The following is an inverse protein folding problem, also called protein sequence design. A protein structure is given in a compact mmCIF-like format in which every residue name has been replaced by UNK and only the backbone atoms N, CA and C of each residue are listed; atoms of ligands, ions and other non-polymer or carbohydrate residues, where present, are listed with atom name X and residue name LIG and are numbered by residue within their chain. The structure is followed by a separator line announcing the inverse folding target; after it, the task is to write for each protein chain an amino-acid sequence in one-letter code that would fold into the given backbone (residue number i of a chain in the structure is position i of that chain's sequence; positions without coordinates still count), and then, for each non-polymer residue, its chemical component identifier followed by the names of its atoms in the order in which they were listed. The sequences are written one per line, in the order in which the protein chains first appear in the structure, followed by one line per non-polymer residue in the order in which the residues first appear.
data_IF_565463378718
#
_entry.id   IF_565463378718
#
_cell.length_a   1.000
_cell.length_b   1.000
_cell.length_c   1.000
_cell.angle_alpha   90.00
_cell.angle_beta   90.00
_cell.angle_gamma   90.00
#
_symmetry.space_group_name_H-M   'P 1'
#
loop_
_entity.id
_entity.type
_entity.pdbx_description
1 polymer ?
#
# COMPACT_ATOMS: atom_id res chain seq x y z
N UNK A 1 8.69 2.23 -11.32
CA UNK A 1 9.48 2.07 -10.03
C UNK A 1 8.42 2.04 -8.72
N UNK A 2 8.99 0.83 -8.06
CA UNK A 2 8.69 0.35 -6.55
C UNK A 2 7.80 1.31 -5.70
N UNK A 3 7.06 1.84 -4.97
CA UNK A 3 6.65 2.91 -4.13
C UNK A 3 6.13 1.78 -2.55
N UNK A 4 7.09 2.03 -1.98
CA UNK A 4 6.90 1.82 -0.07
C UNK A 4 6.12 2.76 0.57
N UNK A 5 5.17 2.18 1.65
CA UNK A 5 5.21 3.39 2.56
C UNK A 5 5.13 2.74 3.50
N UNK A 6 5.97 3.63 4.72
CA UNK A 6 5.94 2.58 6.10
C UNK A 6 5.72 3.68 6.94
N UNK A 7 5.39 3.50 7.81
CA UNK A 7 4.46 4.10 8.84
C UNK A 7 4.68 3.47 10.51
N UNK A 8 5.13 4.36 11.55
CA UNK A 8 5.36 4.12 12.76
C UNK A 8 5.45 5.35 13.72
N UNK A 9 4.90 5.39 14.71
CA UNK A 9 5.13 6.85 15.64
C UNK A 9 6.69 7.13 15.91
N UNK A 10 7.70 6.07 15.86
CA UNK A 10 8.90 5.89 15.53
C UNK A 10 9.64 6.14 14.74
N UNK A 11 10.24 7.42 14.07
CA UNK A 11 11.05 7.85 13.45
C UNK A 11 12.36 7.17 13.39
N UNK A 12 12.59 6.73 14.27
CA UNK A 12 13.75 5.91 14.37
C UNK A 12 13.77 4.49 13.77
N UNK A 13 12.67 3.85 14.03
CA UNK A 13 11.74 2.47 13.83
C UNK A 13 11.87 2.20 11.95
N UNK A 14 11.74 3.63 11.42
CA UNK A 14 11.29 3.78 9.90
C UNK A 14 12.49 4.40 9.29
N UNK A 15 13.12 4.99 10.00
CA UNK A 15 14.86 5.48 9.33
C UNK A 15 15.77 3.75 8.98
N UNK A 16 15.38 3.04 10.28
CA UNK A 16 16.11 1.71 10.12
C UNK A 16 15.74 0.60 9.41
N UNK A 17 14.28 0.71 9.45
CA UNK A 17 13.46 0.01 8.12
C UNK A 17 14.12 0.42 6.66
N UNK A 18 14.11 2.00 6.39
CA UNK A 18 14.32 2.52 5.26
C UNK A 18 16.07 2.11 4.76
N UNK A 19 17.18 2.17 5.91
CA UNK A 19 18.35 1.60 6.12
C UNK A 19 18.15 0.53 5.25
N UNK A 20 17.51 -1.02 6.16
CA UNK A 20 17.62 -1.80 5.51
C UNK A 20 17.31 -2.25 4.18
N UNK A 21 16.02 -1.93 3.90
CA UNK A 21 15.29 -1.45 2.35
C UNK A 21 16.30 -1.55 1.50
N UNK A 22 17.47 -0.22 1.55
CA UNK A 22 18.36 0.44 0.64
C UNK A 22 19.74 -0.05 0.34
N UNK A 23 19.85 -1.08 1.45
CA UNK A 23 21.00 -1.88 1.89
C UNK A 23 20.92 -3.02 0.34
N UNK A 24 19.67 -3.79 0.90
CA UNK A 24 19.70 -4.56 0.03
C UNK A 24 18.81 -5.02 -1.42
N UNK A 25 18.06 -3.80 -1.64
CA UNK A 25 17.24 -3.04 -2.86
C UNK A 25 18.14 -2.60 -3.54
N UNK A 26 18.48 -2.75 -5.10
CA UNK A 26 19.25 -1.44 -5.90
C UNK A 26 18.59 -0.29 -5.79
N UNK A 27 18.71 1.12 -5.17
CA UNK A 27 18.22 2.20 -4.93
C UNK A 27 17.83 3.25 -5.46
N UNK A 28 17.83 2.23 -7.15
CA UNK A 28 17.38 2.94 -8.72
C UNK A 28 15.78 2.11 -8.67
N UNK A 29 14.95 0.99 -8.10
CA UNK A 29 14.05 0.35 -7.89
C UNK A 29 13.15 0.68 -7.52
N UNK A 30 13.18 1.72 -6.42
CA UNK A 30 12.06 1.61 -5.13
C UNK A 30 12.16 3.37 -4.70
N UNK A 31 11.06 3.80 -4.32
CA UNK A 31 10.69 4.89 -3.49
C UNK A 31 10.37 4.42 -2.41
N UNK A 32 10.85 4.89 -1.13
CA UNK A 32 10.37 4.83 0.29
C UNK A 32 9.54 6.47 1.03
N UNK A 33 8.46 6.30 0.92
CA UNK A 33 7.51 7.31 1.59
C UNK A 33 7.43 7.20 3.39
N UNK A 34 8.19 7.78 4.09
CA UNK A 34 8.04 7.44 5.86
C UNK A 34 6.77 8.94 6.24
N UNK A 35 6.06 8.02 7.31
CA UNK A 35 5.09 8.76 8.27
C UNK A 35 5.26 8.49 9.38
N UNK A 36 4.93 9.29 10.49
CA UNK A 36 4.80 9.28 11.72
C UNK A 36 3.44 9.29 11.90
N UNK A 37 2.24 9.81 11.03
CA UNK A 37 1.37 10.05 11.76
C UNK A 37 0.12 9.31 10.81
N UNK A 38 -0.02 8.46 10.78
CA UNK A 38 -1.20 7.36 10.23
C UNK A 38 -2.43 8.38 9.28
N UNK A 39 -2.46 9.04 9.50
CA UNK A 39 -3.35 10.54 9.09
C UNK A 39 -3.26 10.93 7.79
N UNK A 40 -1.74 11.45 8.35
CA UNK A 40 -1.35 11.84 7.16
C UNK A 40 -1.03 10.77 6.06
N UNK A 41 -0.47 9.38 6.54
CA UNK A 41 -0.32 8.12 5.81
C UNK A 41 -1.45 8.03 4.66
N UNK A 42 -2.81 7.67 5.12
CA UNK A 42 -4.01 7.72 4.95
C UNK A 42 -4.38 8.87 3.24
N UNK A 43 -4.36 10.10 3.80
CA UNK A 43 -4.08 11.14 2.95
C UNK A 43 -3.18 10.71 1.79
N UNK A 44 -2.19 10.18 1.91
CA UNK A 44 -1.28 9.80 0.63
C UNK A 44 -1.51 8.59 0.09
N UNK A 45 -2.35 8.07 0.89
CA UNK A 45 -2.50 6.59 -0.08
C UNK A 45 -4.01 7.30 -0.92
N UNK A 46 -4.70 8.38 -0.89
CA UNK A 46 -5.55 8.82 -1.77
C UNK A 46 -5.13 9.54 -3.00
N UNK A 47 -3.85 9.91 -2.79
CA UNK A 47 -2.92 10.94 -4.07
C UNK A 47 -1.91 9.61 -4.53
N UNK A 48 -2.12 8.93 -4.35
CA UNK A 48 -0.41 8.01 -5.20
C UNK A 48 -0.87 6.22 -4.40
N UNK A 49 -0.54 5.27 -5.61
CA UNK A 49 -0.44 4.35 -5.65
C UNK A 49 1.14 3.69 -4.38
N UNK A 50 0.41 2.36 -3.87
CA UNK A 50 1.87 1.97 -3.22
C UNK A 50 1.81 0.42 -3.22
N UNK A 51 2.96 0.39 -4.05
CA UNK A 51 3.25 -1.72 -3.87
C UNK A 51 3.06 -2.22 -2.70
N UNK A 52 3.78 -1.85 -1.67
CA UNK A 52 4.43 -2.72 -0.22
C UNK A 52 3.76 -1.47 0.77
N UNK A 53 3.02 -1.56 1.76
CA UNK A 53 2.44 -0.98 3.37
C UNK A 53 3.24 -1.48 4.38
N UNK A 54 3.66 -1.01 4.88
CA UNK A 54 4.20 -1.31 6.45
C UNK A 54 4.25 -0.42 7.23
N UNK A 55 2.88 -1.01 8.06
CA UNK A 55 2.37 -0.26 9.18
C UNK A 55 2.90 -0.80 10.94
N UNK A 56 3.27 -0.52 11.98
CA UNK A 56 3.49 -0.55 12.99
C UNK A 56 1.67 -0.70 13.63
N UNK A 57 1.38 -2.08 14.63
CA UNK A 57 0.63 -2.24 15.35
C UNK A 57 0.07 -0.93 16.18
N UNK A 58 0.90 -0.51 16.35
CA UNK A 58 1.07 0.37 18.51
C UNK A 58 0.92 1.79 17.88
N UNK A 59 0.45 2.43 17.10
CA UNK A 59 0.47 3.41 16.80
C UNK A 59 -0.93 4.49 17.81
N UNK A 60 -0.40 5.80 18.14
CA UNK A 60 -1.34 6.76 19.08
C UNK A 60 -2.42 7.15 17.80
N UNK A 61 -3.58 7.10 18.92
CA UNK A 61 -4.69 7.79 17.55
C UNK A 61 -5.74 6.68 16.79
N UNK A 62 -4.71 6.21 16.11
CA UNK A 62 -5.03 4.44 15.40
C UNK A 62 -4.16 3.64 15.32
N UNK A 63 -4.91 2.03 15.71
CA UNK A 63 -3.72 1.45 15.76
C UNK A 63 -3.61 0.12 13.80
N UNK A 64 -2.64 -0.43 14.06
CA UNK A 64 -1.86 -0.38 12.56
C UNK A 64 -2.95 -1.19 11.78
N UNK A 65 -3.96 -2.20 12.22
CA UNK A 65 -5.02 -3.07 11.48
C UNK A 65 -6.14 -1.72 11.30
N UNK A 66 -6.44 -0.97 12.02
CA UNK A 66 -7.52 -0.10 11.55
C UNK A 66 -7.00 0.90 10.33
N UNK A 67 -6.00 1.26 10.68
CA UNK A 67 -4.89 2.11 9.23
C UNK A 67 -5.02 0.97 7.91
N UNK A 68 -4.45 -0.73 7.96
CA UNK A 68 -4.21 -1.24 7.03
C UNK A 68 -5.32 -1.96 5.87
N UNK A 69 -6.80 -1.48 7.06
CA UNK A 69 -7.88 -1.92 6.49
C UNK A 69 -8.63 -0.99 5.22
N UNK A 70 -8.29 0.40 6.14
CA UNK A 70 -8.38 1.63 5.27
C UNK A 70 -7.53 1.81 3.76
N UNK A 71 -6.36 1.25 4.14
CA UNK A 71 -5.56 1.11 3.04
C UNK A 71 -6.15 -0.11 2.02
N UNK A 72 -6.85 -1.30 2.33
CA UNK A 72 -7.06 -2.17 1.78
C UNK A 72 -8.14 -1.82 0.89
N UNK A 73 -9.50 -0.77 1.68
CA UNK A 73 -10.26 -0.05 0.73
C UNK A 73 -10.23 1.38 -0.24
N UNK A 74 -9.05 1.72 -0.12
CA UNK A 74 -8.13 2.60 -0.44
C UNK A 74 -7.68 1.91 -2.17
N UNK A 75 -6.80 0.93 -1.42
CA UNK A 75 -5.74 0.66 -2.23
C UNK A 75 -5.62 -1.10 -2.03
N UNK A 76 -6.85 -2.03 -2.41
CA UNK A 76 -6.96 -3.43 -2.32
C UNK A 76 -5.68 -4.42 -2.81
N UNK A 77 -5.13 -3.68 -3.96
CA UNK A 77 -3.56 -4.27 -4.63
C UNK A 77 -2.51 -3.89 -3.82
N UNK A 78 -2.30 -3.14 -2.79
CA UNK A 78 -1.27 -2.67 -2.36
C UNK A 78 -0.51 -4.15 -1.33
N UNK A 79 0.07 -5.00 -1.46
CA UNK A 79 0.39 -5.69 -0.28
C UNK A 79 0.80 -5.13 1.20
N UNK A 80 0.42 -5.51 2.01
CA UNK A 80 0.08 -4.75 3.40
C UNK A 80 0.76 -5.98 4.37
N UNK A 81 1.61 -5.30 5.10
CA UNK A 81 2.21 -5.42 5.78
C UNK A 81 2.38 -4.86 7.14
N UNK A 82 2.50 -5.76 8.59
CA UNK A 82 2.21 -5.39 9.96
C UNK A 82 3.49 -4.82 10.69
N UNK A 83 3.86 -4.59 11.29
CA UNK A 83 5.09 -4.38 12.23
C UNK A 83 4.70 -4.91 13.47
N UNK A 84 4.99 -5.25 14.72
CA UNK A 84 4.70 -5.39 16.13
C UNK A 84 6.35 -6.03 17.40
N UNK A 85 6.22 -5.15 18.00
CA UNK A 85 6.80 -5.52 19.00
C UNK A 85 6.20 -7.18 19.82
N UNK A 86 4.95 -7.26 19.72
CA UNK A 86 4.93 -8.67 20.78
C UNK A 86 4.14 -10.03 19.66
N UNK A 87 4.29 -10.72 20.34
CA UNK A 87 4.26 -12.37 19.28
C UNK A 87 2.71 -12.66 19.41
N UNK A 88 1.83 -12.40 20.38
CA UNK A 88 0.75 -12.97 20.97
C UNK A 88 -0.55 -12.13 19.87
N UNK A 89 -0.37 -13.37 18.80
CA UNK A 89 -1.31 -12.67 17.50
C UNK A 89 -3.10 -12.81 17.64
N UNK A 90 -3.15 -14.17 19.06
CA UNK A 90 -4.37 -14.96 19.20
C UNK A 90 -5.37 -13.67 19.18
N UNK A 91 -5.39 -13.16 19.67
CA UNK A 91 -6.65 -12.03 19.98
C UNK A 91 -6.76 -11.28 18.76
N UNK A 92 -5.65 -10.85 17.98
CA UNK A 92 -5.80 -9.90 16.98
C UNK A 92 -6.26 -10.67 15.80
N UNK A 93 -5.80 -11.66 15.35
CA UNK A 93 -6.15 -12.43 14.31
C UNK A 93 -7.27 -11.91 13.70
N UNK A 94 -8.13 -12.08 13.99
CA UNK A 94 -10.04 -11.22 13.75
C UNK A 94 -9.83 -9.81 12.38
N UNK A 95 -9.17 -9.55 13.32
CA UNK A 95 -8.87 -8.02 12.95
C UNK A 95 -7.68 -8.03 11.98
N UNK A 96 -6.49 -8.16 11.74
CA UNK A 96 -5.88 -8.69 10.59
C UNK A 96 -6.45 -9.29 9.65
N UNK A 97 -6.79 -10.09 9.87
CA UNK A 97 -7.65 -10.73 8.36
C UNK A 97 -8.61 -9.96 7.79
N UNK A 98 -9.42 -9.15 8.65
CA UNK A 98 -10.19 -8.26 7.84
C UNK A 98 -9.20 -7.19 6.94
N UNK A 99 -8.42 -6.66 7.63
CA UNK A 99 -7.03 -5.72 6.94
C UNK A 99 -6.46 -6.24 5.93
N UNK A 100 -6.76 -7.63 5.57
CA UNK A 100 -6.26 -8.73 4.45
C UNK A 100 -4.78 -8.36 4.59
N UNK A 101 -3.72 -8.80 5.96
CA UNK A 101 -2.48 -8.46 6.26
C UNK A 101 -1.76 -9.45 5.28
N UNK A 102 -0.66 -9.44 4.42
CA UNK A 102 -0.26 -10.34 4.24
C UNK A 102 0.45 -11.06 5.28
N UNK A 103 1.45 -10.56 5.44
CA UNK A 103 2.61 -11.11 6.59
C UNK A 103 2.55 -9.58 8.16
N UNK A 104 3.34 -10.49 8.80
CA UNK A 104 3.50 -9.47 9.90
C UNK A 104 5.50 -9.51 10.01
N UNK A 105 5.68 -8.96 10.79
CA UNK A 105 7.01 -8.65 10.99
C UNK A 105 7.58 -7.90 12.49
N UNK A 106 7.98 -9.04 13.23
CA UNK A 106 8.37 -8.88 14.59
C UNK A 106 9.70 -8.12 15.17
N UNK A 107 9.14 -7.31 15.62
CA UNK A 107 10.52 -6.61 16.44
C UNK A 107 11.18 -7.39 17.48
N UNK A 108 12.22 -7.47 17.80
CA UNK A 108 13.57 -6.72 16.23
C UNK A 108 13.58 -7.80 15.19
N UNK A 109 13.78 -7.42 14.26
CA UNK A 109 13.62 -8.37 12.94
C UNK A 109 15.19 -8.35 12.70
N UNK A 110 15.73 -8.88 11.60
CA UNK A 110 16.97 -9.51 11.12
C UNK A 110 17.17 -8.85 9.78
N UNK A 111 18.22 -8.58 8.85
CA UNK A 111 17.94 -8.08 7.50
C UNK A 111 17.91 -8.67 6.50
N UNK A 112 18.15 -10.40 7.40
CA UNK A 112 17.71 -11.29 5.84
C UNK A 112 16.34 -11.54 6.26
N UNK A 113 15.26 -11.76 7.29
CA UNK A 113 14.02 -12.02 7.71
C UNK A 113 13.17 -10.48 6.52
N UNK A 114 13.95 -9.45 6.85
CA UNK A 114 13.01 -8.27 5.96
C UNK A 114 13.34 -8.43 4.98
N UNK A 115 14.66 -8.73 4.04
CA UNK A 115 15.01 -9.19 2.41
C UNK A 115 14.08 -10.08 2.18
N UNK A 116 13.59 -11.09 2.98
CA UNK A 116 12.71 -12.40 2.12
C UNK A 116 11.20 -11.89 2.23
N UNK A 117 10.75 -10.97 3.66
CA UNK A 117 9.58 -10.55 3.54
C UNK A 117 8.94 -9.59 2.38
N UNK A 118 10.06 -8.76 2.09
CA UNK A 118 9.86 -7.67 1.06
C UNK A 118 9.74 -8.41 -0.47
N UNK A 119 10.65 -9.38 -0.71
CA UNK A 119 11.33 -10.02 -1.90
C UNK A 119 9.52 -10.72 -2.04
N UNK A 120 9.06 -11.58 -0.94
CA UNK A 120 7.82 -12.01 -0.75
C UNK A 120 6.80 -11.10 -1.36
N UNK A 121 6.49 -10.16 -0.48
CA UNK A 121 5.68 -9.03 -0.81
C UNK A 121 5.76 -8.39 -2.39
N UNK A 122 6.66 -8.16 -3.00
CA UNK A 122 6.67 -8.23 -4.38
C UNK A 122 6.38 -8.81 -5.12
N UNK A 123 6.86 -10.49 -5.01
CA UNK A 123 6.04 -11.46 -5.72
C UNK A 123 4.77 -11.01 -5.93
N UNK A 124 3.93 -10.88 -4.82
CA UNK A 124 2.40 -10.75 -4.47
C UNK A 124 2.15 -9.86 -4.87
N UNK A 125 2.60 -8.81 -5.32
CA UNK A 125 2.13 -7.62 -5.36
C UNK A 125 2.09 -7.46 -7.26
N UNK A 126 3.01 -8.20 -7.80
CA UNK A 126 3.10 -8.80 -9.27
C UNK A 126 1.80 -9.37 -9.57
N UNK A 127 2.03 -10.71 -8.96
CA UNK A 127 0.54 -11.69 -8.94
C UNK A 127 -0.56 -11.34 -8.83
N UNK A 128 -0.78 -10.11 -7.98
CA UNK A 128 -2.25 -9.53 -8.33
C UNK A 128 -2.21 -8.96 -9.18
N UNK A 129 -1.48 -8.07 -9.76
CA UNK A 129 -1.43 -7.11 -10.86
C UNK A 129 -1.36 -7.86 -12.06
N UNK A 130 -0.67 -9.16 -12.41
CA UNK A 130 -1.11 -9.74 -13.50
C UNK A 130 -2.74 -10.39 -13.48
N UNK A 131 -2.87 -10.92 -12.19
CA UNK A 131 -3.88 -11.60 -12.26
C UNK A 131 -5.22 -10.49 -12.43
N UNK A 132 -4.89 -9.46 -12.11
CA UNK A 132 -6.09 -8.37 -12.42
C UNK A 132 -5.83 -7.91 -13.84
N UNK A 133 -4.85 -7.57 -14.63
CA UNK A 133 -4.89 -7.20 -16.48
C UNK A 133 -5.15 -8.45 -16.77
N UNK A 134 -4.96 -9.78 -17.04
CA UNK A 134 -5.43 -10.98 -17.36
C UNK A 134 -7.41 -11.14 -17.08
N UNK A 135 -7.99 -10.42 -16.31
CA UNK A 135 -9.48 -10.21 -15.58
C UNK A 135 -9.68 -9.07 -16.22
N UNK A 136 -9.17 -7.76 -16.79
CA UNK A 136 -8.91 -6.83 -17.53
C UNK A 136 -9.68 -7.74 -18.87
N UNK A 137 -8.16 -7.93 -19.63
CA UNK A 137 -8.30 -8.35 -21.12
C UNK A 137 -9.34 -9.15 -21.25
N UNK A 138 -10.12 -10.14 -20.54
CA UNK A 138 -10.91 -10.89 -20.83
C UNK A 138 -12.29 -10.17 -21.24
N UNK A 139 -12.48 -9.31 -19.71
CA UNK A 139 -13.04 -8.18 -19.76
C UNK A 139 -13.60 -7.60 -21.04
N UNK A 140 -12.40 -6.90 -21.53
CA UNK A 140 -12.66 -6.05 -22.69
C UNK A 140 -12.73 -7.14 -24.55
N UNK A 141 -12.79 -8.55 -24.08
CA UNK A 141 -12.88 -9.34 -25.32
C UNK A 141 -14.44 -9.68 -25.14
N UNK A 142 -14.32 -9.83 -24.03
CA UNK A 142 -16.82 -9.90 -24.10
C UNK A 142 -17.14 -8.64 -24.23
N UNK A 143 -16.39 -7.58 -24.77
CA UNK A 143 -17.15 -6.38 -24.67
C UNK A 143 -17.82 -5.50 -23.31
N UNK A 144 -17.24 -6.40 -22.45
CA UNK A 144 -17.80 -5.80 -20.83
C UNK A 144 -17.23 -4.65 -20.93
N UNK A 145 -16.00 -4.38 -20.96
CA UNK A 145 -15.24 -2.88 -20.58
C UNK A 145 -14.76 -2.48 -21.91
N UNK A 146 -14.63 -1.07 -22.15
CA UNK A 146 -14.08 -0.95 -23.38
C UNK A 146 -12.91 -0.16 -23.36
N UNK A 147 -11.56 0.02 -24.09
CA UNK A 147 -10.44 0.21 -24.04
C UNK A 147 -10.04 2.10 -23.46
N UNK A 148 -11.39 2.48 -23.49
CA UNK A 148 -11.31 3.68 -22.78
C UNK A 148 -11.64 3.61 -21.62
N UNK A 149 -12.59 2.84 -21.21
CA UNK A 149 -12.61 2.45 -19.40
C UNK A 149 -11.52 2.16 -19.01
N UNK A 150 -10.61 0.76 -19.71
CA UNK A 150 -9.70 0.47 -19.15
C UNK A 150 -8.68 1.35 -18.79
N UNK A 151 -8.32 2.54 -20.12
CA UNK A 151 -7.51 3.59 -19.48
C UNK A 151 -7.68 4.37 -18.88
N UNK A 152 -8.48 4.61 -18.15
CA UNK A 152 -9.13 5.81 -17.07
C UNK A 152 -9.40 4.64 -16.14
N UNK A 153 -9.34 3.63 -16.20
CA UNK A 153 -9.06 2.44 -14.93
C UNK A 153 -7.38 2.70 -14.45
N UNK A 154 -6.62 2.31 -15.73
CA UNK A 154 -5.23 2.61 -15.10
C UNK A 154 -4.97 3.41 -15.00
N UNK A 155 -5.18 4.89 -15.32
CA UNK A 155 -4.86 6.09 -14.71
C UNK A 155 -5.00 6.46 -13.39
N UNK A 156 -6.39 6.05 -13.14
CA UNK A 156 -6.60 6.02 -11.71
C UNK A 156 -6.42 5.34 -10.57
N UNK A 157 -6.02 3.69 -11.12
CA UNK A 157 -4.92 2.83 -10.37
C UNK A 157 -3.40 3.11 -9.98
N UNK A 158 -2.83 4.02 -11.41
CA UNK A 158 -1.51 4.58 -11.38
C UNK A 158 -1.67 6.20 -10.12
N UNK A 159 -2.49 6.82 -10.68
CA UNK A 159 -2.51 8.01 -9.72
C UNK A 159 -3.98 8.26 -8.92
N UNK A 160 -4.40 7.36 -7.89
CA UNK A 160 -5.56 8.16 -7.19
C UNK A 160 -6.20 8.97 -7.38
N UNK A 161 -7.73 9.21 -7.81
CA UNK A 161 -8.08 10.82 -8.13
C UNK A 161 -7.93 11.31 -9.43
N UNK A 162 -7.25 10.97 -10.14
CA UNK A 162 -6.91 11.89 -11.94
C UNK A 162 -8.14 11.57 -12.57
N UNK A 163 -8.96 11.10 -12.62
CA UNK A 163 -9.99 10.72 -13.30
C UNK A 163 -11.17 11.61 -12.63
N UNK A 164 -11.32 12.18 -11.88
CA UNK A 164 -12.46 13.12 -10.71
C UNK A 164 -12.09 14.65 -11.10
N UNK A 165 -13.01 14.76 -12.21
CA UNK A 165 -12.83 16.23 -12.34
C UNK A 165 -13.83 17.02 -11.47
N UNK A 166 -13.54 17.98 -10.60
CA UNK A 166 -14.34 18.84 -9.87
C UNK A 166 -14.80 20.35 -10.42
N UNK A 167 -16.71 20.31 -10.98
CA UNK A 167 -16.73 21.32 -11.96
C UNK A 167 -17.45 22.17 -11.09
N UNK A 168 -17.38 23.26 -11.07
CA UNK A 168 -17.96 24.56 -10.40
C UNK A 168 -19.71 24.42 -11.27
N UNK A 169 -20.38 25.44 -10.68
CA UNK A 169 -21.77 25.35 -11.15
C UNK A 169 -22.09 25.83 -12.59
N UNK A 170 -20.86 27.06 -12.71
CA UNK A 170 -20.55 27.58 -13.85
C UNK A 170 -19.90 26.71 -15.08
N UNK A 171 -19.62 25.62 -15.16
CA UNK A 171 -18.93 24.81 -15.33
C UNK A 171 -17.41 25.22 -15.75
N UNK A 172 -16.79 26.05 -14.71
CA UNK A 172 -15.64 25.61 -14.62
C UNK A 172 -14.78 24.50 -14.10
N UNK A 173 -13.27 24.32 -14.52
CA UNK A 173 -12.54 23.04 -13.25
C UNK A 173 -12.28 23.95 -12.29
N UNK A 174 -12.61 23.11 -11.30
CA UNK A 174 -12.49 23.54 -9.76
C UNK A 174 -10.98 22.83 -9.62
N UNK A 175 -9.87 23.90 -9.57
CA UNK A 175 -8.30 22.92 -9.25
C UNK A 175 -7.93 23.17 -7.85
N UNK A 176 -7.83 22.68 -6.81
CA UNK A 176 -7.75 22.93 -5.44
C UNK A 176 -6.40 23.25 -5.46
#
# INVERSE_FOLDING_TARGET
MRRFLLVDDEINILQALRRMLRQKIRDEDFLVELHTDPQQALQRVREVAFDVVIADFNMPQMNGVDFLEQVRDAQPDATRLMLSASADFGTIMNAVNRAEVFRYITKPWTATELEEIVRLSLERRDKIMEDRRLADAVRVQRGVLTPQALEARRLEEEEPGITKVRWGLDGSVMLD
#
